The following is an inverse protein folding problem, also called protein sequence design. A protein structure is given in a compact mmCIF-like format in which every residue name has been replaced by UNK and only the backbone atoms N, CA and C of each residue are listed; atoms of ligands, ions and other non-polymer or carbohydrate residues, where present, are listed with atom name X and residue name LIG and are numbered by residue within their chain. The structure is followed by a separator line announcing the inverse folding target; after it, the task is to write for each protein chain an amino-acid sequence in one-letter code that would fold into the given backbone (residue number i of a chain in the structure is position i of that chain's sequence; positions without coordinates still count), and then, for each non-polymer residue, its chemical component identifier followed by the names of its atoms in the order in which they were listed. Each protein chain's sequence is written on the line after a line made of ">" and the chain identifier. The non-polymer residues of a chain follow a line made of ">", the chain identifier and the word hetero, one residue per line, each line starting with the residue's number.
data_IF_741225767335
#
_entry.id   IF_741225767335
#
_cell.length_a   1.000
_cell.length_b   1.000
_cell.length_c   1.000
_cell.angle_alpha   90.00
_cell.angle_beta   90.00
_cell.angle_gamma   90.00
#
_symmetry.space_group_name_H-M   'P 1'
#
loop_
_entity.id
_entity.type
_entity.pdbx_description
1 polymer ?
#
# COMPACT_ATOMS: atom_id res chain seq x y z
N UNK A 1 20.20 2.83 10.02
CA UNK A 1 19.02 2.61 9.10
C UNK A 1 17.96 1.64 10.05
N UNK A 2 16.60 2.31 10.01
CA UNK A 2 15.58 1.77 10.79
C UNK A 2 14.38 1.71 9.80
N UNK A 3 14.54 -0.13 9.38
CA UNK A 3 13.98 -0.71 8.54
C UNK A 3 12.71 -0.73 8.90
N UNK A 4 11.95 -1.00 10.01
CA UNK A 4 10.54 -0.63 9.97
C UNK A 4 9.92 0.85 10.07
N UNK A 5 10.41 1.89 10.44
CA UNK A 5 9.86 3.20 9.96
C UNK A 5 10.05 3.19 8.63
N UNK A 6 11.06 3.08 7.79
CA UNK A 6 10.73 2.96 6.36
C UNK A 6 9.80 2.13 5.63
N UNK A 7 9.62 1.19 6.39
CA UNK A 7 8.20 0.01 5.91
C UNK A 7 7.29 0.62 6.50
N UNK A 8 6.92 0.78 7.29
CA UNK A 8 5.64 1.79 7.87
C UNK A 8 5.74 3.19 6.77
N UNK A 9 6.36 3.79 5.98
CA UNK A 9 6.23 5.19 5.58
C UNK A 9 5.66 4.77 4.07
N UNK A 10 6.09 3.29 3.37
CA UNK A 10 6.17 2.73 1.84
C UNK A 10 4.50 2.55 2.35
N UNK A 11 4.25 1.60 3.17
CA UNK A 11 2.56 1.58 3.71
C UNK A 11 2.11 2.65 3.52
N UNK A 12 2.59 3.53 4.33
CA UNK A 12 1.23 4.79 3.95
C UNK A 12 1.32 5.25 2.75
N UNK A 13 2.41 5.49 1.83
CA UNK A 13 2.62 6.15 0.47
C UNK A 13 1.80 5.10 -0.51
N UNK A 14 2.09 3.92 -0.34
CA UNK A 14 0.88 2.86 -0.63
C UNK A 14 -0.79 2.89 -0.55
N UNK A 15 -0.94 3.10 0.83
CA UNK A 15 -2.65 4.00 0.94
C UNK A 15 -2.76 4.99 0.31
N UNK A 16 -2.32 6.15 -0.02
CA UNK A 16 -2.46 7.18 -1.33
C UNK A 16 -2.48 6.77 -2.74
N UNK A 17 -1.57 5.71 -2.73
CA UNK A 17 -1.29 5.61 -3.72
C UNK A 17 -3.09 4.59 -4.92
N UNK A 18 -3.03 3.46 -4.27
CA UNK A 18 -4.60 2.90 -4.68
C UNK A 18 -5.59 3.67 -4.61
N UNK A 19 -5.32 5.09 -4.19
CA UNK A 19 -6.86 5.83 -4.00
C UNK A 19 -6.62 6.67 -5.46
N UNK A 20 -5.70 6.47 -6.20
CA UNK A 20 -5.64 7.68 -7.72
C UNK A 20 -5.49 6.24 -8.53
N UNK A 21 -5.66 7.50 -10.04
CA UNK A 21 -6.05 6.75 -10.95
C UNK A 21 -7.46 6.37 -11.02
N UNK A 22 -7.80 4.93 -11.52
CA UNK A 22 -8.96 4.72 -11.33
C UNK A 22 -8.75 3.69 -9.67
N UNK A 23 -9.30 3.87 -8.93
CA UNK A 23 -9.64 3.86 -7.21
C UNK A 23 -9.81 2.21 -7.14
N UNK A 24 -9.38 1.86 -5.98
CA UNK A 24 -9.67 0.12 -5.85
C UNK A 24 -11.27 0.52 -5.40
N UNK A 25 -12.00 -0.80 -4.92
CA UNK A 25 -13.70 -0.42 -4.49
C UNK A 25 -13.27 0.05 -3.23
N UNK A 26 -14.31 0.37 -2.42
CA UNK A 26 -14.33 0.83 -0.73
C UNK A 26 -14.53 -0.38 0.13
N UNK A 27 -14.96 -1.47 -0.62
CA UNK A 27 -14.42 -2.76 0.54
C UNK A 27 -12.60 -3.16 0.06
N UNK A 28 -11.98 -2.84 -0.74
CA UNK A 28 -10.82 -3.24 -0.86
C UNK A 28 -9.97 -1.94 -0.61
N UNK A 29 -10.37 -0.71 -0.51
CA UNK A 29 -10.13 0.25 0.31
C UNK A 29 -9.80 0.11 1.58
N UNK A 30 -10.94 -0.33 2.00
CA UNK A 30 -10.92 -0.99 4.02
C UNK A 30 -10.15 -1.77 4.14
N UNK A 31 -10.28 -3.37 3.42
CA UNK A 31 -8.73 -4.13 3.92
C UNK A 31 -7.90 -3.65 3.62
N UNK A 32 -7.41 -2.79 2.61
CA UNK A 32 -5.85 -2.26 2.60
C UNK A 32 -5.89 -1.08 4.28
N UNK A 33 -6.43 -0.49 4.25
CA UNK A 33 -6.38 0.57 5.88
C UNK A 33 -6.15 -0.71 7.00
N UNK A 34 -7.13 -1.80 7.07
CA UNK A 34 -6.87 -2.95 7.94
C UNK A 34 -5.39 -2.88 8.21
N UNK A 35 -5.40 -3.93 6.64
CA UNK A 35 -3.78 -4.58 6.87
C UNK A 35 -2.83 -3.74 7.05
N UNK A 36 -3.03 -2.02 7.07
CA UNK A 36 -1.37 -1.28 7.39
C UNK A 36 -1.47 -1.27 8.73
N UNK A 37 -3.05 -1.41 9.56
CA UNK A 37 -2.95 -0.59 10.96
C UNK A 37 -2.32 -2.39 11.47
N UNK A 38 -2.96 -3.57 10.94
CA UNK A 38 -1.84 -4.59 11.51
C UNK A 38 -0.70 -4.65 11.36
N UNK A 39 0.36 -4.08 10.22
CA UNK A 39 1.70 -4.22 10.20
C UNK A 39 2.28 -3.15 11.09
N UNK A 40 1.69 -2.44 11.36
CA UNK A 40 1.79 -0.46 12.27
C UNK A 40 2.04 -1.32 13.77
N UNK A 41 1.43 -2.23 14.19
CA UNK A 41 1.41 -3.13 15.52
C UNK A 41 2.74 -3.03 15.77
N UNK A 42 3.70 -3.29 14.55
CA UNK A 42 5.24 -4.11 14.65
C UNK A 42 5.25 -5.67 15.04
N UNK A 43 4.16 -6.34 14.47
CA UNK A 43 4.41 -7.93 14.25
C UNK A 43 4.18 -7.93 12.81
N UNK A 44 4.64 -8.92 12.49
CA UNK A 44 4.99 -9.50 11.05
C UNK A 44 3.66 -10.07 11.45
N UNK A 45 2.38 -9.82 10.07
CA UNK A 45 1.36 -10.61 9.88
C UNK A 45 1.22 -11.08 8.48
N UNK A 46 1.50 -12.29 7.74
CA UNK A 46 1.32 -12.79 6.70
C UNK A 46 -0.07 -12.45 6.31
N UNK A 47 -1.15 -13.09 6.78
CA UNK A 47 -1.58 -12.20 6.30
C UNK A 47 -2.42 -11.11 5.75
N UNK A 48 -1.95 -9.91 6.51
CA UNK A 48 -2.03 -8.32 6.18
C UNK A 48 -1.25 -8.04 4.98
N UNK A 49 -0.23 -8.83 4.66
CA UNK A 49 0.83 -8.72 3.19
C UNK A 49 0.56 -9.47 2.59
N UNK A 50 -0.29 -10.45 2.91
CA UNK A 50 -1.07 -10.80 1.33
C UNK A 50 -2.28 -10.06 0.89
N UNK A 51 -2.87 -9.46 1.79
CA UNK A 51 -4.27 -8.48 1.63
C UNK A 51 -3.37 -7.37 0.52
N UNK A 52 -2.31 -6.59 1.20
CA UNK A 52 -2.00 -5.58 0.80
C UNK A 52 -0.84 -6.02 -1.01
N UNK A 53 -0.42 -7.16 -0.86
CA UNK A 53 0.10 -8.32 -2.21
C UNK A 53 -0.83 -8.17 -3.45
N UNK A 54 -2.21 -8.40 -3.09
CA UNK A 54 -3.60 -8.64 -3.51
C UNK A 54 -4.17 -7.21 -4.49
N UNK A 55 -4.08 -6.24 -3.52
CA UNK A 55 -4.83 -5.18 -3.51
C UNK A 55 -3.83 -4.40 -4.54
N UNK A 56 -2.62 -4.29 -4.40
CA UNK A 56 -1.49 -3.51 -5.51
C UNK A 56 -1.69 -4.57 -6.90
N UNK A 57 -1.69 -6.04 -6.80
CA UNK A 57 -1.61 -6.11 -8.11
C UNK A 57 -3.37 -5.69 -8.87
N UNK A 58 -4.79 -6.09 -7.83
CA UNK A 58 -5.53 -5.37 -8.65
C UNK A 58 -5.34 -3.70 -9.29
N UNK A 59 -4.97 -3.02 -7.86
CA UNK A 59 -4.75 -1.67 -8.52
C UNK A 59 -3.96 -1.65 -9.86
N UNK A 60 -2.82 -2.17 -9.96
CA UNK A 60 -1.75 -1.90 -11.19
C UNK A 60 -2.47 -2.67 -12.74
N UNK A 61 -3.56 -3.62 -12.40
CA UNK A 61 -4.66 -4.27 -13.23
C UNK A 61 -5.37 -3.19 -14.18
N UNK A 62 -6.32 -2.48 -13.06
CA UNK A 62 -7.21 -1.33 -13.17
C UNK A 62 -6.58 -0.04 -13.59
N UNK A 63 -5.19 -0.17 -13.73
CA UNK A 63 -4.01 1.57 -14.16
C UNK A 63 -3.41 0.86 -14.64
N UNK A 64 -3.28 0.16 -16.35
CA UNK A 64 -2.33 -0.12 -16.62
C UNK A 64 -1.56 0.90 -17.43
N UNK A 65 -2.16 2.20 -17.68
CA UNK A 65 -1.22 3.23 -17.95
C UNK A 65 -0.60 3.98 -17.05
N UNK A 66 0.83 3.95 -16.80
CA UNK A 66 1.42 4.07 -15.77
C UNK A 66 1.70 5.97 -15.90
N UNK A 67 0.77 6.56 -15.01
CA UNK A 67 1.07 7.77 -14.27
C UNK A 67 2.03 8.12 -13.86
N UNK A 68 3.67 8.30 -14.03
CA UNK A 68 4.46 8.92 -13.59
C UNK A 68 4.15 9.36 -11.93
N UNK A 69 5.08 8.93 -11.29
CA UNK A 69 4.42 9.16 -9.49
C UNK A 69 5.54 10.44 -9.37
N UNK A 70 5.17 11.20 -8.30
CA UNK A 70 5.86 12.21 -7.74
C UNK A 70 7.19 11.30 -6.92
N UNK A 71 8.31 11.57 -6.66
CA UNK A 71 9.31 11.08 -5.99
C UNK A 71 9.07 11.08 -4.69
N UNK A 72 9.04 9.73 -3.74
CA UNK A 72 8.99 9.79 -3.04
C UNK A 72 9.77 10.54 -1.73
N UNK A 73 9.30 10.86 -0.89
CA UNK A 73 10.20 11.75 0.12
C UNK A 73 11.17 10.57 1.33
N UNK A 74 10.79 8.86 1.03
CA UNK A 74 11.54 8.60 1.72
C UNK A 74 12.59 8.01 0.77
N UNK A 75 13.55 7.69 2.22
CA UNK A 75 14.80 6.66 1.04
C UNK A 75 14.79 5.43 0.84
N UNK A 76 15.53 5.26 -0.75
CA UNK A 76 15.55 4.09 -1.70
C UNK A 76 16.45 3.41 -0.89
#
# INVERSE_FOLDING_TARGET
>A
MNWGSDFIAMCEAFRQHVRTGTPLELDALAAVDEAITAVRGGVYDPDAIDVLTVQAVAWVLANPERVDLPTPKYRR
#
